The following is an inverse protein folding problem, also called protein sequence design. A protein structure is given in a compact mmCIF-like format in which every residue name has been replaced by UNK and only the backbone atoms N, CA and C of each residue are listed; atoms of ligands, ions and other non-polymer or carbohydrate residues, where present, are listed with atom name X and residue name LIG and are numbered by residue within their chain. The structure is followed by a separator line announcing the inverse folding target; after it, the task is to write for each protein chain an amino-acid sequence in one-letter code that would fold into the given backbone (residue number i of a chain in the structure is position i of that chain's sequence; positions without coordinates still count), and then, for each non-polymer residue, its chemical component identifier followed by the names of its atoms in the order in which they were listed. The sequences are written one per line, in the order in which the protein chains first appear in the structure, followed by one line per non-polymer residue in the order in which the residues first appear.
data_IF_654831300194
#
_entry.id   IF_654831300194
#
_cell.length_a   1.000
_cell.length_b   1.000
_cell.length_c   1.000
_cell.angle_alpha   90.00
_cell.angle_beta   90.00
_cell.angle_gamma   90.00
#
_symmetry.space_group_name_H-M   'P 1'
#
loop_
_entity.id
_entity.type
_entity.pdbx_description
1 polymer ?
#
# COMPACT_ATOMS: atom_id res chain seq x y z
N UNK A 1 43.72 17.82 -38.56
CA UNK A 1 43.71 17.89 -36.89
C UNK A 1 42.18 18.82 -37.04
N UNK A 2 41.44 18.15 -36.20
CA UNK A 2 39.89 18.82 -35.38
C UNK A 2 40.38 20.04 -34.87
N UNK A 3 40.09 21.37 -34.88
CA UNK A 3 39.97 22.45 -33.86
C UNK A 3 39.82 22.12 -32.77
N UNK A 4 40.17 22.49 -31.62
CA UNK A 4 39.92 22.72 -30.52
C UNK A 4 38.16 23.17 -30.14
N UNK A 5 37.76 24.21 -30.57
CA UNK A 5 36.91 24.52 -30.92
C UNK A 5 35.77 23.49 -31.49
N UNK A 6 35.84 22.99 -32.50
CA UNK A 6 35.07 22.02 -33.00
C UNK A 6 35.13 20.34 -32.28
N UNK A 7 36.23 19.97 -31.65
CA UNK A 7 35.53 19.10 -30.51
C UNK A 7 35.02 19.87 -29.20
N UNK A 8 35.00 20.90 -28.82
CA UNK A 8 34.43 21.49 -27.91
C UNK A 8 32.64 21.43 -28.08
N UNK A 9 32.42 21.41 -29.47
CA UNK A 9 31.15 21.28 -29.91
C UNK A 9 30.17 20.24 -29.92
N UNK A 10 31.23 19.41 -30.77
CA UNK A 10 31.03 17.87 -30.77
C UNK A 10 30.79 17.50 -29.44
N UNK A 11 31.61 17.47 -27.83
CA UNK A 11 31.72 17.42 -26.78
C UNK A 11 30.12 17.52 -26.29
N UNK A 12 29.75 19.29 -26.01
CA UNK A 12 28.17 19.89 -25.99
C UNK A 12 27.33 19.12 -26.23
N UNK A 13 26.95 18.79 -27.79
CA UNK A 13 26.47 18.24 -28.47
C UNK A 13 25.78 16.53 -27.78
N UNK A 14 26.69 15.99 -27.41
CA UNK A 14 26.86 14.50 -27.14
C UNK A 14 26.50 14.73 -25.57
N UNK A 15 27.13 15.70 -24.64
CA UNK A 15 26.70 15.89 -23.35
C UNK A 15 24.86 15.88 -23.28
N UNK A 16 24.26 16.90 -24.24
CA UNK A 16 22.93 17.33 -24.66
C UNK A 16 21.94 16.22 -25.09
N UNK A 17 22.69 15.68 -25.81
CA UNK A 17 21.87 14.01 -25.92
C UNK A 17 21.60 13.50 -25.24
N UNK A 18 22.56 13.42 -24.43
CA UNK A 18 22.87 12.36 -22.81
C UNK A 18 21.68 12.71 -21.76
N UNK A 19 21.38 13.78 -21.80
CA UNK A 19 20.70 14.70 -20.65
C UNK A 19 19.32 14.13 -20.78
N UNK A 20 18.77 14.36 -22.74
CA UNK A 20 17.72 14.32 -23.13
C UNK A 20 17.40 12.78 -22.91
N UNK A 21 18.30 12.14 -22.99
CA UNK A 21 17.86 10.83 -22.78
C UNK A 21 17.83 10.11 -21.85
N UNK A 22 18.61 11.02 -20.70
CA UNK A 22 18.11 10.35 -19.28
C UNK A 22 16.67 11.04 -18.77
N UNK A 23 16.45 12.46 -18.94
CA UNK A 23 14.91 12.63 -18.74
C UNK A 23 13.85 11.75 -19.70
N UNK A 24 13.66 11.33 -20.61
CA UNK A 24 13.04 10.48 -21.32
C UNK A 24 12.94 9.16 -20.49
N UNK A 25 13.88 8.42 -19.95
CA UNK A 25 13.69 7.66 -19.72
C UNK A 25 13.31 8.00 -17.72
N UNK A 26 13.68 9.25 -17.20
CA UNK A 26 12.69 9.41 -16.05
C UNK A 26 11.25 9.43 -16.35
N UNK A 27 10.74 10.44 -17.27
CA UNK A 27 9.43 10.19 -17.61
C UNK A 27 8.83 8.90 -18.41
N UNK A 28 9.10 7.88 -18.55
CA UNK A 28 9.08 6.83 -19.09
C UNK A 28 8.80 5.84 -17.69
N UNK A 29 9.65 6.12 -16.89
CA UNK A 29 9.62 5.71 -15.15
C UNK A 29 8.60 5.88 -14.58
N UNK A 30 8.34 7.32 -14.42
CA UNK A 30 6.84 7.90 -13.37
C UNK A 30 5.58 7.62 -14.67
N UNK A 31 5.64 7.46 -15.78
CA UNK A 31 4.39 7.09 -16.03
C UNK A 31 3.98 5.65 -15.92
N UNK A 32 4.99 4.84 -15.50
CA UNK A 32 4.75 3.11 -15.51
C UNK A 32 4.45 3.31 -14.20
N UNK A 33 5.06 3.89 -12.97
CA UNK A 33 4.56 3.68 -11.53
C UNK A 33 3.62 4.34 -11.38
N UNK A 34 2.90 5.83 -12.33
CA UNK A 34 1.22 5.80 -12.20
C UNK A 34 0.31 4.95 -12.53
N UNK A 35 0.73 4.19 -13.48
CA UNK A 35 -0.10 2.95 -14.46
C UNK A 35 0.06 1.77 -13.36
N UNK A 36 0.86 1.69 -12.71
CA UNK A 36 1.20 0.38 -11.79
C UNK A 36 0.61 1.10 -10.65
N UNK A 37 0.49 2.02 -9.89
CA UNK A 37 -0.14 2.31 -8.74
C UNK A 37 -1.65 2.57 -9.10
N UNK A 38 -1.97 3.15 -9.76
CA UNK A 38 -3.47 3.43 -10.89
C UNK A 38 -4.21 1.80 -10.66
N UNK A 39 -3.63 0.62 -11.39
CA UNK A 39 -4.30 -0.71 -11.28
C UNK A 39 -4.17 -0.93 -9.55
N UNK A 40 -3.38 -0.86 -9.01
CA UNK A 40 -3.22 -1.89 -7.60
C UNK A 40 -4.27 -1.12 -6.88
N UNK A 41 -4.22 1.03 -6.65
CA UNK A 41 -5.02 1.41 -6.13
C UNK A 41 -6.77 0.86 -6.39
N UNK A 42 -7.36 0.27 -7.34
CA UNK A 42 -7.94 -0.09 -7.84
C UNK A 42 -8.73 -1.28 -7.40
N UNK A 43 -7.46 -2.19 -7.27
CA UNK A 43 -7.64 -3.60 -6.77
C UNK A 43 -7.71 -3.59 -5.06
N UNK A 44 -7.56 -2.40 -4.45
CA UNK A 44 -7.10 -2.11 -3.01
C UNK A 44 -8.85 -2.08 -2.46
N UNK A 45 -9.00 -0.79 -3.62
CA UNK A 45 -10.52 -0.33 -3.35
C UNK A 45 -11.29 -1.34 -3.65
N UNK A 46 -11.36 -1.73 -4.80
CA UNK A 46 -12.64 -3.17 -4.89
C UNK A 46 -12.52 -4.39 -3.98
N UNK A 47 -11.41 -4.87 -3.49
CA UNK A 47 -10.78 -6.03 -2.77
C UNK A 47 -11.13 -5.83 -1.12
N UNK A 48 -10.84 -4.46 -0.71
CA UNK A 48 -10.62 -4.41 0.67
C UNK A 48 -11.94 -2.82 0.97
N UNK A 49 -11.68 -1.77 0.12
CA UNK A 49 -11.88 -0.61 0.65
C UNK A 49 -13.81 -0.57 0.65
N UNK A 50 -13.88 -0.93 -0.79
CA UNK A 50 -15.11 -0.78 -0.99
C UNK A 50 -16.20 -2.44 -0.99
N UNK A 51 -14.88 -3.24 -0.27
CA UNK A 51 -16.16 -4.87 -0.83
C UNK A 51 -16.63 -5.14 1.12
N UNK A 52 -17.71 -5.52 0.66
CA UNK A 52 -19.25 -5.39 1.25
C UNK A 52 -19.04 -6.95 2.09
N UNK A 53 -18.44 -8.35 2.00
CA UNK A 53 -18.09 -9.28 2.49
C UNK A 53 -17.39 -9.16 3.19
N UNK A 54 -15.78 -8.19 2.96
CA UNK A 54 -14.80 -7.73 3.87
C UNK A 54 -15.40 -7.01 4.94
N UNK A 55 -15.84 -6.40 5.04
CA UNK A 55 -16.22 -5.26 6.18
C UNK A 55 -17.70 -5.70 6.89
N UNK A 56 -18.52 -6.66 6.31
CA UNK A 56 -19.33 -7.43 6.99
C UNK A 56 -18.69 -8.56 7.84
N UNK A 57 -17.69 -9.02 6.96
CA UNK A 57 -16.82 -10.05 7.85
C UNK A 57 -15.94 -9.20 9.46
N UNK A 58 -15.82 -7.90 9.16
CA UNK A 58 -14.57 -7.45 10.59
C UNK A 58 -15.81 -6.85 11.34
N UNK A 59 -16.90 -6.29 10.84
CA UNK A 59 -18.27 -6.05 11.15
C UNK A 59 -18.39 -7.00 12.51
N UNK A 60 -18.53 -8.76 11.90
CA UNK A 60 -18.94 -9.68 12.91
C UNK A 60 -17.88 -10.00 13.47
N UNK A 61 -16.48 -9.90 13.89
CA UNK A 61 -15.80 -10.29 14.41
C UNK A 61 -15.70 -9.38 15.56
N UNK A 62 -16.03 -7.94 15.16
CA UNK A 62 -15.92 -6.62 16.70
C UNK A 62 -17.57 -6.98 17.25
N UNK A 63 -18.74 -7.38 16.29
CA UNK A 63 -19.70 -7.90 17.58
C UNK A 63 -19.70 -9.07 18.29
N UNK A 64 -19.05 -10.04 17.71
CA UNK A 64 -18.84 -11.16 18.83
C UNK A 64 -17.87 -11.07 19.72
N UNK A 65 -16.74 -10.10 19.75
CA UNK A 65 -15.71 -9.64 20.59
C UNK A 65 -16.82 -9.04 21.59
N UNK A 66 -17.62 -8.14 21.11
CA UNK A 66 -18.18 -6.98 21.88
C UNK A 66 -19.07 -7.92 23.22
N UNK A 67 -20.28 -8.73 22.62
CA UNK A 67 -20.28 -10.18 23.30
C UNK A 67 -20.33 -10.55 24.28
N UNK A 68 -18.83 -10.49 24.34
CA UNK A 68 -18.04 -11.75 25.03
C UNK A 68 -17.59 -10.70 26.35
N UNK A 69 -17.36 -9.37 26.01
CA UNK A 69 -16.89 -8.54 27.14
C UNK A 69 -17.93 -6.75 26.82
N UNK A 70 -19.01 -7.17 27.14
CA UNK A 70 -20.43 -5.64 26.74
C UNK A 70 -19.76 -4.08 27.29
N UNK A 71 -18.74 -4.46 28.75
CA UNK A 71 -18.43 -3.32 29.41
C UNK A 71 -17.25 -2.65 28.80
N UNK A 72 -17.17 -2.82 28.07
CA UNK A 72 -15.28 -3.09 27.50
C UNK A 72 -15.03 -2.62 26.40
N UNK A 73 -15.15 -1.27 25.74
CA UNK A 73 -14.40 -0.56 24.78
C UNK A 73 -13.39 -1.13 23.86
N UNK A 74 -12.63 -2.15 24.28
CA UNK A 74 -11.36 -2.10 23.75
C UNK A 74 -11.05 -2.92 22.35
N UNK A 75 -12.60 -2.98 21.63
CA UNK A 75 -12.38 -3.61 20.70
C UNK A 75 -13.06 -2.46 19.92
N UNK A 76 -12.29 -2.37 18.73
CA UNK A 76 -12.82 -1.46 17.64
C UNK A 76 -11.79 -1.86 16.28
N UNK A 77 -11.89 -1.59 15.18
CA UNK A 77 -11.53 -1.11 13.85
C UNK A 77 -11.64 0.46 13.75
N UNK A 78 -10.48 0.67 12.86
CA UNK A 78 -10.49 1.97 11.76
C UNK A 78 -9.83 1.72 10.35
N UNK A 79 -10.41 2.36 9.77
CA UNK A 79 -10.49 2.56 8.17
C UNK A 79 -9.63 4.03 7.88
N UNK A 80 -8.22 4.24 7.32
CA UNK A 80 -7.64 5.13 6.92
C UNK A 80 -7.76 5.83 5.84
N UNK A 81 -8.16 6.93 5.47
CA UNK A 81 -8.65 7.57 4.05
C UNK A 81 -6.98 7.47 2.91
N UNK A 82 -7.33 6.79 1.75
CA UNK A 82 -6.59 7.23 1.15
C UNK A 82 -5.98 8.42 0.25
N UNK A 83 -5.43 9.32 0.45
CA UNK A 83 -5.17 9.95 -0.42
C UNK A 83 -4.01 10.21 -1.61
N UNK A 84 -4.44 10.29 -2.40
CA UNK A 84 -3.53 9.49 -4.07
C UNK A 84 -3.07 10.99 -4.18
N UNK A 85 -3.40 12.53 -3.96
CA UNK A 85 -2.72 13.41 -4.21
C UNK A 85 -1.15 13.72 -3.01
N UNK A 86 -1.59 12.92 -1.65
CA UNK A 86 -0.10 12.91 -1.31
C UNK A 86 0.48 11.93 -1.49
N UNK A 87 1.49 11.18 -1.82
CA UNK A 87 2.42 10.06 -1.85
C UNK A 87 3.16 9.98 -0.98
N UNK A 88 3.44 11.24 0.03
CA UNK A 88 3.88 10.90 0.96
C UNK A 88 3.41 9.95 2.44
N UNK A 89 1.94 10.33 1.95
CA UNK A 89 1.03 9.74 2.93
C UNK A 89 0.30 8.52 2.71
N UNK A 90 1.16 7.65 1.98
CA UNK A 90 -0.19 6.91 1.57
C UNK A 90 -0.02 5.55 2.80
N UNK A 91 -0.88 5.57 3.73
CA UNK A 91 -1.32 4.82 4.64
C UNK A 91 -2.50 4.65 4.85
N UNK A 92 -2.92 3.41 3.53
CA UNK A 92 -4.51 3.53 3.82
C UNK A 92 -3.83 2.21 4.20
N UNK A 93 -4.83 2.08 5.43
CA UNK A 93 -4.71 1.17 6.57
C UNK A 93 -5.83 0.28 6.92
N UNK A 94 -6.01 -0.46 7.35
CA UNK A 94 -7.08 -0.98 8.15
C UNK A 94 -6.57 -1.82 9.26
N UNK A 95 -6.77 -0.89 10.62
CA UNK A 95 -6.19 -1.43 12.28
C UNK A 95 -7.49 -2.08 12.81
N UNK A 96 -7.13 -2.41 12.93
CA UNK A 96 -7.92 -3.41 14.37
C UNK A 96 -7.30 -3.47 15.76
N UNK A 97 -8.14 -2.88 16.53
CA UNK A 97 -7.39 -2.82 18.10
C UNK A 97 -8.28 -3.80 18.56
N UNK A 98 -6.97 -4.56 19.67
CA UNK A 98 -7.56 -5.42 20.95
C UNK A 98 -6.64 -5.59 21.95
N UNK A 99 -7.42 -4.58 23.30
CA UNK A 99 -6.56 -4.42 24.27
C UNK A 99 -5.24 -3.89 24.40
N UNK A 100 -5.07 -2.57 23.31
CA UNK A 100 -3.94 -1.72 23.00
C UNK A 100 -2.89 -2.86 21.73
N UNK A 101 -3.12 -3.72 21.15
CA UNK A 101 -2.39 -5.02 20.35
C UNK A 101 -3.20 -4.24 19.40
N UNK A 102 -2.31 -3.92 18.09
CA UNK A 102 -3.17 -3.64 17.02
C UNK A 102 -2.58 -4.60 15.94
N UNK A 103 -4.04 -5.26 15.03
CA UNK A 103 -3.28 -5.80 13.87
C UNK A 103 -4.12 -4.84 12.44
N UNK A 104 -2.56 -5.09 11.55
CA UNK A 104 -2.44 -4.20 10.23
C UNK A 104 -2.78 -4.79 9.25
N UNK A 105 -3.32 -3.92 8.29
CA UNK A 105 -3.21 -4.34 7.17
C UNK A 105 -3.29 -2.78 5.99
N UNK A 106 -2.27 -3.15 5.53
CA UNK A 106 -1.89 -1.91 5.05
C UNK A 106 -1.35 -1.84 3.45
N UNK A 107 -1.69 -1.20 2.63
CA UNK A 107 -1.29 -1.14 1.03
C UNK A 107 -0.09 0.01 1.16
N UNK A 108 0.72 -0.76 0.46
CA UNK A 108 2.56 0.06 0.46
C UNK A 108 2.38 0.40 -1.27
N UNK A 109 2.69 1.22 -1.17
CA UNK A 109 3.14 1.84 -2.76
C UNK A 109 4.62 2.93 -2.78
N UNK A 110 5.48 2.25 -3.48
CA UNK A 110 6.95 2.27 -3.44
C UNK A 110 7.17 2.43 -4.87
N UNK A 111 7.32 3.55 -5.34
CA UNK A 111 7.84 3.16 -7.04
C UNK A 111 7.02 2.43 -7.57
N UNK A 112 7.96 1.41 -8.54
CA UNK A 112 7.56 0.59 -9.29
C UNK A 112 7.31 -0.78 -8.44
N UNK A 113 7.46 -0.68 -7.07
CA UNK A 113 7.16 -1.92 -6.23
C UNK A 113 5.56 -1.74 -5.24
N UNK A 114 4.39 -2.47 -5.45
CA UNK A 114 3.43 -2.37 -4.72
C UNK A 114 3.07 -3.61 -3.62
N UNK A 115 3.08 -3.93 -2.73
CA UNK A 115 2.67 -4.82 -1.86
C UNK A 115 1.75 -4.57 -0.73
N UNK A 116 1.42 -5.71 0.27
CA UNK A 116 0.47 -5.71 0.85
C UNK A 116 1.31 -6.09 2.38
N UNK A 117 1.18 -5.46 3.46
CA UNK A 117 1.44 -5.68 4.27
C UNK A 117 0.41 -6.12 5.48
N UNK A 118 0.60 -7.10 6.16
CA UNK A 118 -0.67 -7.95 7.31
C UNK A 118 0.24 -8.06 9.02
N UNK A 119 0.39 -7.29 9.41
CA UNK A 119 1.13 -6.95 11.08
C UNK A 119 2.24 -7.67 10.66
N UNK A 120 3.17 -7.39 9.65
CA UNK A 120 4.67 -7.57 9.82
C UNK A 120 5.05 -8.60 8.24
N UNK A 121 4.23 -9.27 8.49
CA UNK A 121 4.03 -10.09 6.94
C UNK A 121 3.73 -9.24 5.32
N UNK A 122 4.54 -9.52 4.75
CA UNK A 122 4.54 -9.51 3.35
C UNK A 122 3.57 -10.27 2.11
N UNK A 123 2.83 -9.37 1.59
CA UNK A 123 2.21 -10.34 0.58
C UNK A 123 2.24 -9.44 -1.04
N UNK A 124 2.36 -10.66 -2.18
CA UNK A 124 1.85 -9.95 -3.44
C UNK A 124 0.45 -9.21 -3.23
N UNK A 125 0.68 -8.30 -4.39
CA UNK A 125 -1.11 -7.80 -4.72
C UNK A 125 -1.71 -8.83 -5.01
N UNK A 126 -1.27 -9.57 -6.26
CA UNK A 126 -2.00 -11.14 -6.80
C UNK A 126 -2.37 -11.86 -5.42
N UNK A 127 -1.87 -11.91 -4.13
CA UNK A 127 -2.10 -12.27 -2.82
C UNK A 127 -2.97 -11.69 -2.31
N UNK A 128 -3.91 -11.09 -2.23
CA UNK A 128 -4.81 -10.07 -1.11
C UNK A 128 -5.76 -10.75 -0.98
N UNK A 129 -6.30 -11.97 -1.68
CA UNK A 129 -7.38 -12.93 -0.78
C UNK A 129 -6.85 -13.26 0.58
N UNK A 130 -5.75 -13.96 -0.14
CA UNK A 130 -4.93 -15.14 1.04
C UNK A 130 -4.23 -13.74 2.33
N UNK A 131 -4.03 -12.39 1.97
CA UNK A 131 -3.94 -11.33 3.25
C UNK A 131 -4.84 -10.70 4.00
N UNK A 132 -6.15 -11.08 3.26
CA UNK A 132 -7.41 -10.52 4.14
C UNK A 132 -7.53 -11.34 4.86
N UNK A 133 -8.05 -12.66 4.30
CA UNK A 133 -7.86 -13.91 5.17
C UNK A 133 -6.58 -14.04 6.57
N UNK A 134 -5.52 -13.82 6.18
CA UNK A 134 -4.21 -13.71 7.17
C UNK A 134 -4.63 -12.68 8.22
N UNK A 135 -5.21 -11.63 7.77
CA UNK A 135 -5.99 -10.69 8.72
C UNK A 135 -6.39 -10.58 9.30
N UNK A 136 -7.73 -11.48 9.23
CA UNK A 136 -8.93 -11.93 9.57
C UNK A 136 -8.44 -12.79 10.81
N UNK A 137 -7.84 -13.37 10.25
CA UNK A 137 -7.22 -14.75 11.26
C UNK A 137 -6.53 -14.41 12.64
N UNK A 138 -5.39 -13.29 11.90
CA UNK A 138 -4.57 -12.57 12.68
C UNK A 138 -5.69 -11.54 14.03
N UNK A 139 -6.81 -10.99 13.73
CA UNK A 139 -7.54 -10.15 14.58
C UNK A 139 -7.88 -11.36 15.68
N UNK A 140 -8.63 -12.74 15.03
CA UNK A 140 -8.82 -13.55 16.04
C UNK A 140 -8.28 -14.30 17.16
N UNK A 141 -6.96 -14.59 16.50
CA UNK A 141 -5.37 -14.94 17.40
C UNK A 141 -5.54 -14.05 18.86
N UNK A 142 -5.28 -13.00 18.01
CA UNK A 142 -4.79 -11.90 18.75
C UNK A 142 -5.59 -11.70 20.28
N UNK A 143 -7.25 -11.59 19.78
CA UNK A 143 -8.43 -11.85 21.00
C UNK A 143 -7.91 -12.80 21.87
N UNK A 144 -7.74 -14.39 21.17
CA UNK A 144 -7.71 -15.42 21.95
C UNK A 144 -6.26 -15.35 22.69
N UNK A 145 -5.41 -15.00 23.07
CA UNK A 145 -4.47 -14.65 23.36
C UNK A 145 -4.15 -14.11 24.45
N UNK A 146 -5.26 -12.89 24.17
CA UNK A 146 -5.50 -11.86 25.08
C UNK A 146 -6.28 -12.28 26.62
N UNK A 147 -7.36 -13.21 26.02
CA UNK A 147 -8.39 -13.91 27.12
C UNK A 147 -7.66 -15.43 27.18
#
# INVERSE_FOLDING_TARGET
MRSLTKKLKDLEIKVLETNDNKKRLKEKVEKREKEIHSKVIKIWNKEVLNNKLFHSQLNQILITFRKLDPTNKRYFWKIFEFDISKKENLKDNFTFYVNNERVHFQLNLNGLYTDLTVSGETFKIDSIQKAKETYLNDIIDVFKEQN
#
